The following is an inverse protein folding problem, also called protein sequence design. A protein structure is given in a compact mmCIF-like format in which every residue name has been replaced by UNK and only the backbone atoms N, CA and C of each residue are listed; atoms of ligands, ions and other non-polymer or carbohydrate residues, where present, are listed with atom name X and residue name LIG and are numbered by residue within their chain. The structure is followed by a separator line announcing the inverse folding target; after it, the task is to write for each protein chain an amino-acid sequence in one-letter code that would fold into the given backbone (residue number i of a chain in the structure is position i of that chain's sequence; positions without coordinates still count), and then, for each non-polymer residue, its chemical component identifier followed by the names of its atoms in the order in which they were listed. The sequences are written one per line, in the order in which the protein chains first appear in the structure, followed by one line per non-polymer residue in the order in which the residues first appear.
data_IF_663944746220
#
_entry.id   IF_663944746220
#
_cell.length_a   1.000
_cell.length_b   1.000
_cell.length_c   1.000
_cell.angle_alpha   90.00
_cell.angle_beta   90.00
_cell.angle_gamma   90.00
#
_symmetry.space_group_name_H-M   'P 1'
#
loop_
_entity.id
_entity.type
_entity.pdbx_description
1 polymer ?
#
# COMPACT_ATOMS: atom_id res chain seq x y z
N UNK A 1 0.33 7.51 12.00
CA UNK A 1 0.28 7.54 10.83
C UNK A 1 -0.83 5.92 10.68
N UNK A 2 -1.71 6.45 10.06
CA UNK A 2 -3.17 5.31 9.78
C UNK A 2 -2.43 4.45 8.53
N UNK A 3 -3.39 3.33 8.53
CA UNK A 3 -3.22 2.27 7.61
C UNK A 3 -3.69 2.76 6.02
N UNK A 4 -4.37 3.42 5.93
CA UNK A 4 -4.83 4.52 4.51
C UNK A 4 -3.51 5.54 4.14
N UNK A 5 -2.84 5.94 5.11
CA UNK A 5 -1.89 6.88 4.34
C UNK A 5 -0.70 6.10 4.15
N UNK A 6 -0.37 4.84 4.98
CA UNK A 6 0.65 4.01 4.38
C UNK A 6 0.43 3.23 2.84
N UNK A 7 -0.64 2.88 2.63
CA UNK A 7 -1.19 2.50 1.18
C UNK A 7 -1.16 3.51 0.19
N UNK A 8 -1.19 4.59 0.56
CA UNK A 8 -1.12 5.93 -0.25
C UNK A 8 0.01 6.46 -0.86
N UNK A 9 1.18 6.57 0.14
CA UNK A 9 2.25 6.45 0.38
C UNK A 9 3.00 5.70 -0.84
N UNK A 10 2.61 4.09 -0.94
CA UNK A 10 2.99 3.06 -1.71
C UNK A 10 2.32 3.40 -2.95
N UNK A 11 1.10 4.08 -3.39
CA UNK A 11 0.74 4.21 -4.24
C UNK A 11 1.41 5.22 -5.39
N UNK A 12 1.65 6.44 -4.14
CA UNK A 12 2.45 7.60 -5.04
C UNK A 12 3.54 7.23 -5.24
N UNK A 13 4.79 6.56 -4.40
CA UNK A 13 6.19 6.22 -4.81
C UNK A 13 5.79 5.35 -5.99
N UNK A 14 5.14 3.94 -5.77
CA UNK A 14 4.97 3.29 -6.78
C UNK A 14 4.96 3.98 -8.48
N UNK A 15 3.64 5.15 -8.83
CA UNK A 15 3.51 5.75 -9.76
C UNK A 15 4.81 6.50 -9.78
N UNK A 16 5.38 6.66 -8.96
CA UNK A 16 6.73 8.00 -9.71
C UNK A 16 7.88 6.98 -9.55
N UNK A 17 7.87 5.47 -9.92
CA UNK A 17 8.75 4.60 -10.10
C UNK A 17 9.33 4.02 -9.11
N UNK A 18 9.20 4.17 -8.14
CA UNK A 18 10.21 3.55 -6.66
C UNK A 18 9.61 1.73 -6.61
N UNK A 19 10.51 0.71 -6.34
CA UNK A 19 10.53 -0.20 -5.94
C UNK A 19 9.45 -0.47 -5.18
N UNK A 20 8.64 -1.67 -4.78
CA UNK A 20 7.94 -1.82 -3.37
C UNK A 20 9.06 -1.75 -2.24
N UNK A 21 10.21 -2.52 -2.16
CA UNK A 21 11.47 -2.67 -1.48
C UNK A 21 11.92 -1.38 -0.56
N UNK A 22 11.76 0.04 -1.63
CA UNK A 22 12.54 1.06 -1.44
C UNK A 22 11.48 2.25 -0.78
N UNK A 23 9.92 1.77 -1.41
CA UNK A 23 8.88 2.14 -0.19
C UNK A 23 9.20 1.74 1.43
N UNK A 24 9.04 0.17 1.58
CA UNK A 24 9.45 -0.03 2.41
C UNK A 24 10.42 0.28 3.66
N UNK A 25 11.74 0.54 2.73
CA UNK A 25 12.78 1.16 3.85
C UNK A 25 12.32 2.40 4.08
N UNK A 26 11.40 3.36 3.52
CA UNK A 26 11.10 4.76 3.47
C UNK A 26 9.98 4.92 4.39
N UNK A 27 9.27 3.63 4.97
CA UNK A 27 8.39 3.58 5.94
C UNK A 27 8.91 3.19 7.05
N UNK A 28 9.36 2.44 7.02
CA UNK A 28 10.66 1.98 8.07
C UNK A 28 11.41 3.04 8.41
N UNK A 29 12.09 3.86 7.88
CA UNK A 29 12.63 4.55 8.41
C UNK A 29 12.10 5.99 9.17
N UNK A 30 10.50 6.02 8.72
CA UNK A 30 10.01 7.31 9.08
C UNK A 30 8.86 6.86 10.39
N UNK A 31 9.83 5.96 10.80
CA UNK A 31 9.23 4.65 11.80
C UNK A 31 7.85 4.14 12.14
N UNK A 32 7.29 4.01 10.64
CA UNK A 32 6.01 3.25 10.32
C UNK A 32 6.23 1.71 11.07
N UNK A 33 5.07 1.13 11.77
CA UNK A 33 5.53 -0.13 12.33
C UNK A 33 5.85 -1.41 10.81
N UNK A 34 6.80 -2.56 11.14
CA UNK A 34 6.91 -3.31 10.19
C UNK A 34 5.36 -3.62 9.73
N UNK A 35 4.49 -4.18 10.69
CA UNK A 35 3.33 -5.17 10.60
C UNK A 35 2.43 -4.93 9.65
N UNK A 36 2.54 -2.85 10.32
CA UNK A 36 1.54 -2.42 9.17
C UNK A 36 2.40 -2.31 8.07
N UNK A 37 3.40 -1.67 7.38
CA UNK A 37 4.22 -2.05 6.21
C UNK A 37 3.72 -3.32 5.76
N UNK A 38 3.99 -4.24 6.22
CA UNK A 38 3.90 -5.91 5.33
C UNK A 38 2.66 -5.76 5.31
N UNK A 39 1.24 -5.53 6.07
CA UNK A 39 -0.04 -5.56 5.66
C UNK A 39 -0.57 -4.67 4.33
N UNK A 40 -0.29 -3.48 4.24
CA UNK A 40 -0.06 -2.60 3.10
C UNK A 40 0.71 -3.24 1.75
N UNK A 41 1.88 -3.76 1.93
CA UNK A 41 2.41 -4.00 1.17
C UNK A 41 1.52 -5.60 0.27
N UNK A 42 1.25 -6.07 1.40
CA UNK A 42 0.35 -7.62 0.92
C UNK A 42 -0.76 -7.33 -0.10
N UNK A 43 -1.81 -5.72 0.77
CA UNK A 43 -2.62 -5.34 -0.04
C UNK A 43 -2.36 -4.56 -1.22
N UNK A 44 -1.61 -4.17 -1.60
CA UNK A 44 -0.55 -2.71 -2.55
C UNK A 44 -0.51 -4.44 -3.62
N UNK A 45 0.67 -5.39 -3.61
CA UNK A 45 0.44 -6.32 -3.86
C UNK A 45 -0.64 -7.19 -5.28
N UNK A 46 -1.70 -7.34 -3.82
CA UNK A 46 -2.93 -8.02 -4.16
C UNK A 46 -3.78 -7.10 -5.55
N UNK A 47 -3.43 -5.94 -5.01
CA UNK A 47 -3.98 -4.57 -5.85
C UNK A 47 -3.38 -4.56 -7.54
N UNK A 48 -2.50 -4.70 -7.63
CA UNK A 48 -1.32 -4.54 -8.46
C UNK A 48 -1.40 -5.80 -9.53
N UNK A 49 -2.00 -6.90 -8.68
CA UNK A 49 -2.26 -8.25 -9.86
C UNK A 49 -3.27 -8.43 -10.06
N UNK A 50 -4.41 -7.71 -9.39
CA UNK A 50 -5.66 -7.74 -10.21
C UNK A 50 -6.57 -6.52 -9.21
N UNK A 51 -6.32 -5.22 -10.23
CA UNK A 51 -6.83 -3.73 -9.77
C UNK A 51 -7.93 -4.29 -10.02
N UNK A 52 -9.25 -4.71 -11.28
CA UNK A 52 -10.54 -4.71 -11.13
C UNK A 52 -11.01 -5.35 -10.15
N UNK A 53 -10.70 -6.76 -9.37
CA UNK A 53 -11.06 -7.27 -8.29
C UNK A 53 -11.72 -6.48 -7.19
N UNK A 54 -9.80 -5.61 -6.88
CA UNK A 54 -10.01 -5.30 -5.82
C UNK A 54 -10.45 -3.79 -5.02
N UNK A 55 -10.63 -3.02 -6.37
CA UNK A 55 -11.75 -2.35 -7.14
C UNK A 55 -13.09 -2.45 -6.66
N UNK A 56 -13.48 -3.70 -7.17
CA UNK A 56 -15.20 -4.16 -7.18
C UNK A 56 -15.62 -4.23 -5.56
N UNK A 57 -13.74 -5.02 -4.61
CA UNK A 57 -14.90 -5.78 -3.81
C UNK A 57 -14.41 -4.34 -2.38
N UNK A 58 -13.71 -3.25 -2.77
CA UNK A 58 -13.24 -2.32 -1.99
C UNK A 58 -14.82 -1.06 -2.02
N UNK A 59 -15.42 -1.46 -3.42
CA UNK A 59 -16.63 0.05 -3.42
C UNK A 59 -17.60 -1.06 -2.67
N UNK A 60 -17.93 -2.38 -2.38
CA UNK A 60 -18.44 -2.55 -1.33
C UNK A 60 -18.67 -2.74 -0.43
N UNK A 61 -17.34 -2.17 0.56
CA UNK A 61 -16.84 -1.78 1.75
C UNK A 61 -17.04 -0.57 2.03
N UNK A 62 -17.32 -0.10 1.35
CA UNK A 62 -18.25 1.80 1.66
C UNK A 62 -19.21 1.84 1.98
N UNK A 63 -19.83 1.97 2.90
CA UNK A 63 -21.16 2.32 2.94
C UNK A 63 -21.37 3.18 4.09
#
# INVERSE_FOLDING_TARGET
MDGSEILDEFLISWQNGASLKTIEEDLLRRGVNRKDVEKCRYAFEAWVKNPKKIWSELKKSVK
#
